data_IF_211791724035
#
_entry.id   IF_211791724035
#
_cell.length_a   1.000
_cell.length_b   1.000
_cell.length_c   1.000
_cell.angle_alpha   90.00
_cell.angle_beta   90.00
_cell.angle_gamma   90.00
#
_symmetry.space_group_name_H-M   'P 1'
#
loop_
_entity.id
_entity.type
_entity.pdbx_description
1 polymer ?
#
# COMPACT_ATOMS: atom_id res chain seq x y z
N UNK A 1 -17.26 -6.76 4.45
CA UNK A 1 -16.77 -5.52 5.03
C UNK A 1 -18.14 -5.35 4.35
N UNK A 2 -18.87 -3.84 5.41
CA UNK A 2 -19.53 -2.65 4.59
C UNK A 2 -18.28 -1.93 4.15
N UNK A 3 -18.76 -1.11 3.45
CA UNK A 3 -17.99 -0.01 2.58
C UNK A 3 -16.96 0.92 3.46
N UNK A 4 -17.81 1.51 4.67
CA UNK A 4 -17.47 1.93 5.59
C UNK A 4 -16.44 1.45 6.42
N UNK A 5 -16.69 0.24 6.51
CA UNK A 5 -15.35 -0.79 7.60
C UNK A 5 -14.23 -0.26 7.04
N UNK A 6 -14.02 -0.67 5.90
CA UNK A 6 -13.05 -1.23 4.64
C UNK A 6 -12.69 0.73 4.49
N UNK A 7 -13.01 1.19 4.12
CA UNK A 7 -12.64 2.62 4.29
C UNK A 7 -11.60 3.41 5.46
N UNK A 8 -12.46 3.00 6.43
CA UNK A 8 -11.82 3.07 7.81
C UNK A 8 -10.67 2.74 7.72
N UNK A 9 -10.72 0.73 7.89
CA UNK A 9 -9.49 0.78 7.63
C UNK A 9 -7.97 1.53 7.14
N UNK A 10 -8.66 1.85 5.74
CA UNK A 10 -7.91 2.13 4.69
C UNK A 10 -6.85 3.64 5.09
N UNK A 11 -8.21 4.19 5.71
CA UNK A 11 -7.55 5.35 6.42
C UNK A 11 -6.44 5.08 8.25
N UNK A 12 -6.49 4.11 8.11
CA UNK A 12 -5.97 4.10 9.25
C UNK A 12 -4.21 3.37 8.86
N UNK A 13 -4.28 2.48 7.95
CA UNK A 13 -3.37 1.21 7.58
C UNK A 13 -2.30 2.50 6.28
N UNK A 14 -2.99 3.34 5.16
CA UNK A 14 -2.56 4.28 4.56
C UNK A 14 -1.56 5.48 4.93
N UNK A 15 -1.29 5.93 5.95
CA UNK A 15 -0.37 6.83 6.78
C UNK A 15 0.37 5.99 7.38
N UNK A 16 0.84 5.16 8.10
CA UNK A 16 1.72 4.15 8.07
C UNK A 16 2.75 3.73 6.95
N UNK A 17 2.19 3.72 6.31
CA UNK A 17 2.21 2.80 4.89
C UNK A 17 3.48 3.99 3.71
N UNK A 18 2.57 5.49 3.91
CA UNK A 18 3.41 6.76 3.34
C UNK A 18 4.54 6.98 4.19
N UNK A 19 4.60 7.09 5.39
CA UNK A 19 5.45 7.01 6.23
C UNK A 19 6.78 6.49 6.03
N UNK A 20 6.36 5.19 5.60
CA UNK A 20 7.69 4.39 5.34
C UNK A 20 8.19 4.34 4.02
N UNK A 21 7.33 4.82 3.66
CA UNK A 21 7.99 5.39 1.42
C UNK A 21 8.50 6.37 1.37
N UNK A 22 8.11 7.59 2.16
CA UNK A 22 8.64 8.77 2.59
C UNK A 22 9.93 8.77 3.23
N UNK A 23 10.20 7.75 4.23
CA UNK A 23 11.64 7.71 5.03
C UNK A 23 12.74 7.12 3.89
N UNK A 24 12.03 5.69 3.35
CA UNK A 24 12.53 4.68 2.69
C UNK A 24 13.45 5.10 1.30
N UNK A 25 12.63 6.29 0.86
CA UNK A 25 12.14 6.61 -0.73
C UNK A 25 13.35 7.96 -0.44
N UNK A 26 13.18 8.57 0.40
CA UNK A 26 13.33 9.63 1.12
C UNK A 26 13.56 10.45 -0.47
N UNK A 27 11.75 10.68 -0.72
CA UNK A 27 10.95 11.84 -0.95
C UNK A 27 10.10 12.56 -0.06
N UNK A 28 9.68 13.25 -0.17
CA UNK A 28 8.41 14.50 -0.07
C UNK A 28 7.19 13.59 0.55
N UNK A 29 6.85 14.21 1.56
CA UNK A 29 5.52 13.14 1.92
C UNK A 29 4.50 13.13 0.92
N UNK A 30 3.87 14.77 0.18
CA UNK A 30 3.30 15.36 -0.97
C UNK A 30 3.66 13.99 -2.54
N UNK A 31 4.60 13.86 -2.05
CA UNK A 31 5.09 12.85 -3.90
C UNK A 31 4.98 11.39 -3.09
N UNK A 32 5.34 11.00 -1.82
CA UNK A 32 5.10 10.12 -1.44
C UNK A 32 3.59 9.56 -1.70
N UNK A 33 2.44 10.63 -1.26
CA UNK A 33 1.28 10.69 -1.05
C UNK A 33 0.79 10.24 -2.66
N UNK A 34 1.08 10.96 -3.59
CA UNK A 34 1.04 11.26 -5.04
C UNK A 34 0.82 9.75 -5.57
N UNK A 35 2.25 9.59 -5.48
CA UNK A 35 3.16 8.01 -5.95
C UNK A 35 2.21 7.05 -5.60
N UNK A 36 1.61 7.20 -4.54
CA UNK A 36 1.20 5.78 -3.70
C UNK A 36 -0.55 5.82 -4.10
N UNK A 37 -1.25 7.11 -4.12
CA UNK A 37 -2.03 7.09 -4.65
C UNK A 37 -2.34 6.43 -6.07
N UNK A 38 -1.46 7.12 -7.03
CA UNK A 38 -1.28 6.55 -8.25
C UNK A 38 -0.75 5.41 -8.57
N UNK A 39 -0.27 4.29 -7.84
CA UNK A 39 0.46 2.94 -7.67
C UNK A 39 -0.89 1.87 -7.74
N UNK A 40 -0.47 0.94 -8.42
CA UNK A 40 -0.93 -0.17 -8.60
C UNK A 40 -1.23 -0.61 -7.35
N UNK A 41 -0.79 -0.69 -6.28
CA UNK A 41 -0.58 -0.90 -4.56
C UNK A 41 -2.17 -0.32 -4.13
N UNK A 42 -2.38 1.01 -3.95
CA UNK A 42 -3.12 1.71 -3.92
C UNK A 42 -4.75 1.45 -4.79
N UNK A 43 -4.75 1.29 -5.47
CA UNK A 43 -5.26 0.54 -6.55
C UNK A 43 -5.99 -0.57 -5.71
N UNK A 44 -5.32 -1.36 -5.99
CA UNK A 44 -5.50 -2.36 -5.21
C UNK A 44 -6.08 -3.12 -4.06
N UNK A 45 -5.49 -2.36 -2.96
CA UNK A 45 -5.78 -1.85 -1.96
C UNK A 45 -6.82 -1.40 -1.87
N UNK A 46 -7.16 -0.95 -2.14
CA UNK A 46 -8.93 -0.13 -2.30
C UNK A 46 -9.77 -0.88 -2.91
N UNK A 47 -9.53 -1.70 -3.20
CA UNK A 47 -10.02 -3.10 -3.85
C UNK A 47 -10.37 -4.02 -3.04
N UNK A 48 -11.79 -4.40 -2.15
CA UNK A 48 -11.91 -5.76 -1.37
C UNK A 48 -11.51 -6.64 -1.98
N UNK A 49 -11.08 -7.14 -3.03
CA UNK A 49 -11.03 -8.86 -3.55
C UNK A 49 -9.09 -8.83 -3.39
N UNK A 50 -9.01 -7.89 -3.57
CA UNK A 50 -7.30 -8.25 -3.77
C UNK A 50 -6.47 -8.37 -2.02
N UNK A 51 -7.64 -8.30 -0.89
CA UNK A 51 -7.35 -8.76 0.43
C UNK A 51 -5.84 -8.17 0.76
N UNK A 52 -5.54 -7.06 0.68
CA UNK A 52 -3.93 -6.24 0.94
C UNK A 52 -4.43 -5.42 1.45
N UNK A 53 -5.63 -5.65 2.20
CA UNK A 53 -5.69 -4.54 3.58
C UNK A 53 -5.71 -5.33 4.56
N UNK A 54 -6.25 -6.66 4.31
CA UNK A 54 -5.69 -8.05 5.56
C UNK A 54 -4.16 -7.47 5.70
N UNK A 55 -3.02 -7.46 4.54
CA UNK A 55 -1.58 -7.43 5.19
C UNK A 55 -1.57 -5.96 5.84
N UNK A 56 -0.58 -6.08 6.96
CA UNK A 56 0.13 -5.01 7.06
C UNK A 56 1.04 -4.07 6.79
N UNK A 57 1.15 -2.59 7.34
CA UNK A 57 1.71 -1.80 6.72
C UNK A 57 3.07 -1.90 6.16
N UNK A 58 3.54 -3.20 6.79
CA UNK A 58 4.86 -3.46 6.56
C UNK A 58 4.92 -4.13 5.01
N UNK A 59 4.15 -5.40 4.59
CA UNK A 59 4.07 -6.05 3.82
C UNK A 59 3.71 -5.50 2.44
N UNK A 60 2.60 -4.38 2.74
CA UNK A 60 2.30 -3.43 1.51
C UNK A 60 3.76 -2.73 1.27
N UNK A 61 4.21 -2.32 2.09
CA UNK A 61 5.51 -1.47 1.80
C UNK A 61 6.42 -2.11 1.14
N UNK A 62 6.64 -3.63 1.44
CA UNK A 62 7.55 -4.68 0.54
C UNK A 62 7.18 -5.34 -0.27
N UNK A 63 5.30 -4.95 -0.74
CA UNK A 63 5.22 -4.91 -1.91
C UNK A 63 5.35 -3.60 -3.25
N UNK A 64 5.47 -2.39 -2.50
CA UNK A 64 5.40 -1.30 -3.04
C UNK A 64 6.75 -1.07 -3.82
N UNK A 65 7.98 -1.53 -3.03
CA UNK A 65 9.00 -1.32 -3.32
C UNK A 65 9.61 -2.64 -3.95
N UNK A 66 8.57 -3.72 -4.07
CA UNK A 66 8.96 -5.07 -5.16
C UNK A 66 8.95 -4.19 -6.70
N UNK A 67 7.80 -3.71 -6.28
CA UNK A 67 6.59 -2.85 -7.76
C UNK A 67 8.01 -1.71 -8.60
N UNK A 68 8.54 -1.00 -7.33
CA UNK A 68 9.90 0.23 -7.49
C UNK A 68 11.06 -0.60 -8.22
N UNK A 69 11.50 -2.29 -7.88
CA UNK A 69 12.67 -2.37 -8.35
C UNK A 69 12.33 -3.83 -9.81
N UNK A 70 11.37 -4.19 -9.87
CA UNK A 70 11.44 -5.21 -10.93
C UNK A 70 10.04 -4.70 -11.57
N UNK A 71 9.22 -3.68 -11.14
CA UNK A 71 8.33 -3.22 -12.22
C UNK A 71 7.22 -4.22 -11.95
N UNK A 72 6.91 -4.98 -10.93
CA UNK A 72 5.32 -5.55 -10.82
C UNK A 72 5.74 -5.87 -9.35
N UNK A 73 4.95 -6.36 -8.65
CA UNK A 73 5.00 -7.53 -7.06
C UNK A 73 4.46 -8.58 -7.70
N UNK A 74 4.77 -9.55 -6.31
CA UNK A 74 4.20 -10.73 -6.36
C UNK A 74 3.12 -10.95 -5.02
N UNK A 75 2.57 -11.31 -5.08
CA UNK A 75 1.79 -11.40 -3.89
C UNK A 75 2.22 -12.77 -3.02
N UNK A 76 2.52 -12.26 -1.75
CA UNK A 76 3.27 -13.18 -1.11
C UNK A 76 2.47 -14.39 -0.62
N UNK A 77 2.77 -15.30 -1.32
CA UNK A 77 1.89 -16.99 -1.31
C UNK A 77 1.96 -17.00 0.16
N UNK A 78 0.27 -17.47 0.95
CA UNK A 78 0.07 -17.87 2.23
C UNK A 78 0.25 -19.41 1.56
N UNK A 79 1.43 -19.86 1.86
CA UNK A 79 2.13 -21.49 1.75
C UNK A 79 1.85 -21.97 3.16
#
# INVERSE_FOLDING_TARGET
MTKDQFSALLAIIVPPVIEQITRNCNIEESEAISRFYQSRLYEELSNEKSELWHYGPMTLYTMYQDELMTGTYDYPEET
#
